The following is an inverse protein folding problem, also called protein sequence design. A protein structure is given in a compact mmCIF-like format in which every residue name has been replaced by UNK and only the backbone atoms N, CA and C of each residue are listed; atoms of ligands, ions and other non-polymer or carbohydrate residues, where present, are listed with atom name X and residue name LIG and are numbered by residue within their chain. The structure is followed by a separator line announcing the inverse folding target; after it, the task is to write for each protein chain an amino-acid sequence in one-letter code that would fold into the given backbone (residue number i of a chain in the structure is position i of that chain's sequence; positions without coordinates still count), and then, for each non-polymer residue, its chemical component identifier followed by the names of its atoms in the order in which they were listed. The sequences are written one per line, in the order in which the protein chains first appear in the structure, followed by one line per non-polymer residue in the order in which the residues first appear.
data_IF_716455490798
#
_entry.id   IF_716455490798
#
_cell.length_a   1.000
_cell.length_b   1.000
_cell.length_c   1.000
_cell.angle_alpha   90.00
_cell.angle_beta   90.00
_cell.angle_gamma   90.00
#
_symmetry.space_group_name_H-M   'P 1'
#
loop_
_entity.id
_entity.type
_entity.pdbx_description
1 polymer ?
#
# COMPACT_ATOMS: atom_id res chain seq x y z
N UNK A 1 -28.50 6.50 -9.42
CA UNK A 1 -27.51 7.74 -9.76
C UNK A 1 -26.43 7.07 -10.23
N UNK A 2 -25.54 7.73 -11.47
CA UNK A 2 -24.56 7.86 -11.91
C UNK A 2 -24.00 8.36 -11.22
N UNK A 3 -22.33 7.77 -10.93
CA UNK A 3 -21.44 8.62 -10.39
C UNK A 3 -20.83 9.28 -11.71
N UNK A 4 -20.89 10.68 -11.68
CA UNK A 4 -20.08 11.34 -12.18
C UNK A 4 -18.68 10.89 -12.41
N UNK A 5 -18.24 10.41 -13.80
CA UNK A 5 -16.55 10.04 -14.56
C UNK A 5 -16.00 11.16 -14.32
N UNK A 6 -15.40 11.55 -13.34
CA UNK A 6 -14.18 12.62 -13.20
C UNK A 6 -13.38 12.42 -14.00
N UNK A 7 -13.22 13.45 -14.82
CA UNK A 7 -11.69 13.07 -15.92
C UNK A 7 -10.36 13.14 -14.94
N UNK A 8 -9.76 12.19 -15.20
CA UNK A 8 -8.28 12.16 -14.73
C UNK A 8 -7.91 13.07 -14.19
N UNK A 9 -7.27 13.93 -13.02
CA UNK A 9 -6.58 15.55 -13.08
C UNK A 9 -5.41 15.13 -13.91
N UNK A 10 -5.37 16.49 -14.62
CA UNK A 10 -4.12 17.05 -15.23
C UNK A 10 -2.64 17.28 -14.53
N UNK A 11 -1.66 16.45 -13.96
CA UNK A 11 -0.80 16.62 -13.56
C UNK A 11 0.07 17.55 -14.65
N UNK A 12 1.10 17.98 -14.61
CA UNK A 12 2.18 18.54 -14.74
C UNK A 12 3.60 17.53 -15.71
N UNK A 13 4.02 17.69 -16.88
CA UNK A 13 4.30 16.45 -17.75
C UNK A 13 5.54 15.90 -17.28
N UNK A 14 6.15 16.50 -16.26
CA UNK A 14 7.51 15.93 -15.51
C UNK A 14 7.06 15.26 -13.99
N UNK A 15 5.34 15.17 -13.90
CA UNK A 15 4.97 14.14 -12.59
C UNK A 15 4.23 12.92 -13.82
N UNK A 16 4.51 11.78 -13.73
CA UNK A 16 4.13 10.89 -14.48
C UNK A 16 3.90 9.56 -13.27
N UNK A 17 2.69 9.39 -13.01
CA UNK A 17 1.86 8.33 -12.67
C UNK A 17 1.86 6.76 -13.18
N UNK A 18 2.92 5.85 -13.20
CA UNK A 18 2.35 4.42 -13.56
C UNK A 18 1.41 4.24 -12.61
N UNK A 19 -0.16 4.35 -13.08
CA UNK A 19 -0.81 3.81 -12.52
C UNK A 19 -0.75 2.35 -12.83
N UNK A 20 -1.14 1.14 -11.83
CA UNK A 20 -1.02 -0.15 -11.19
C UNK A 20 -1.96 -0.81 -11.32
N UNK A 21 -2.03 -2.06 -11.34
CA UNK A 21 -3.62 -3.17 -11.44
C UNK A 21 -2.88 -3.77 -9.80
N UNK A 22 -3.60 -4.56 -9.46
CA UNK A 22 -3.51 -5.42 -8.03
C UNK A 22 -2.18 -6.70 -8.93
N UNK A 23 -1.62 -6.62 -8.00
CA UNK A 23 -1.12 -6.43 -6.51
C UNK A 23 -0.09 -5.09 -6.45
N UNK A 24 0.53 -4.41 -7.61
CA UNK A 24 1.48 -3.40 -7.32
C UNK A 24 0.82 -1.85 -6.73
N UNK A 25 1.25 -1.09 -5.91
CA UNK A 25 1.17 -0.20 -5.88
C UNK A 25 1.25 0.96 -7.38
N UNK A 26 0.70 1.85 -7.00
CA UNK A 26 1.19 3.23 -8.65
C UNK A 26 2.10 3.53 -7.91
N UNK A 27 3.30 3.83 -8.92
CA UNK A 27 4.51 4.67 -9.52
C UNK A 27 4.38 5.81 -9.59
N UNK A 28 5.20 6.85 -8.75
CA UNK A 28 5.43 8.30 -9.34
C UNK A 28 6.53 8.72 -9.82
N UNK A 29 6.75 8.32 -10.97
CA UNK A 29 7.96 9.16 -11.79
C UNK A 29 7.98 10.75 -11.61
N UNK A 30 9.20 11.30 -10.82
CA UNK A 30 9.71 12.93 -10.91
C UNK A 30 10.75 13.28 -12.08
N UNK A 31 10.49 13.88 -12.65
CA UNK A 31 11.42 13.82 -13.68
C UNK A 31 12.38 15.60 -13.60
N UNK A 32 13.50 15.01 -14.04
CA UNK A 32 14.20 16.45 -13.99
C UNK A 32 15.50 15.91 -14.23
N UNK A 33 16.85 16.83 -13.66
CA UNK A 33 18.04 16.01 -13.52
C UNK A 33 18.61 15.21 -13.29
N UNK A 34 17.65 14.77 -11.50
CA UNK A 34 17.95 13.81 -10.94
C UNK A 34 16.21 13.00 -10.85
N UNK A 35 16.04 12.51 -11.89
CA UNK A 35 14.88 11.53 -11.69
C UNK A 35 14.38 10.76 -10.42
N UNK A 36 13.50 10.99 -9.89
CA UNK A 36 13.00 9.96 -9.17
C UNK A 36 11.63 9.55 -9.05
N UNK A 37 11.30 8.02 -8.41
CA UNK A 37 10.29 6.96 -8.51
C UNK A 37 10.17 7.44 -7.03
N UNK A 38 8.88 7.44 -6.36
CA UNK A 38 8.20 6.64 -5.65
C UNK A 38 7.22 5.44 -5.76
N UNK A 39 7.59 4.72 -4.52
CA UNK A 39 6.95 3.07 -4.54
C UNK A 39 7.27 2.80 -5.57
N UNK A 40 7.32 1.12 -5.84
CA UNK A 40 8.39 0.50 -6.90
C UNK A 40 7.44 -0.83 -7.22
N UNK A 41 6.32 -0.84 -6.43
CA UNK A 41 5.34 -1.89 -6.92
C UNK A 41 6.00 -3.21 -6.46
N UNK A 42 4.90 -4.26 -6.66
CA UNK A 42 5.29 -5.62 -5.98
C UNK A 42 6.67 -6.50 -6.74
N UNK A 43 6.86 -7.24 -5.99
CA UNK A 43 8.44 -8.29 -6.15
C UNK A 43 7.93 -9.32 -7.60
N UNK A 44 6.95 -9.25 -7.76
CA UNK A 44 6.05 -10.40 -8.57
C UNK A 44 6.15 -9.76 -9.96
N UNK A 45 6.04 -8.16 -9.97
CA UNK A 45 6.05 -7.39 -11.32
C UNK A 45 7.53 -6.57 -11.10
N UNK A 46 8.52 -6.68 -10.39
CA UNK A 46 9.89 -6.08 -10.19
C UNK A 46 10.52 -5.86 -11.68
N UNK A 47 10.31 -6.81 -12.66
CA UNK A 47 10.81 -6.68 -13.87
C UNK A 47 9.90 -5.59 -15.12
N UNK A 48 8.55 -5.77 -15.26
CA UNK A 48 7.71 -4.90 -15.39
C UNK A 48 7.72 -2.91 -14.91
N UNK A 49 8.02 -3.27 -13.42
CA UNK A 49 8.30 -1.62 -12.88
C UNK A 49 9.94 -1.26 -13.27
N UNK A 50 10.86 -1.99 -13.74
CA UNK A 50 11.88 -1.91 -14.26
C UNK A 50 11.97 -1.57 -16.20
N UNK A 51 10.94 -2.31 -16.72
CA UNK A 51 10.36 -1.57 -18.34
C UNK A 51 10.14 -0.33 -18.18
N UNK A 52 8.66 -0.22 -17.27
CA UNK A 52 8.03 0.81 -17.35
C UNK A 52 8.79 2.34 -16.92
N UNK A 53 9.72 2.28 -15.94
CA UNK A 53 10.86 3.19 -15.72
C UNK A 53 11.69 3.60 -17.20
N UNK A 54 11.87 2.41 -17.43
CA UNK A 54 13.19 2.77 -18.98
C UNK A 54 12.34 3.40 -20.02
N UNK A 55 10.83 2.92 -20.15
CA UNK A 55 10.24 3.34 -21.17
C UNK A 55 10.03 5.12 -21.04
N UNK A 56 9.62 5.45 -19.75
CA UNK A 56 9.90 6.94 -19.36
C UNK A 56 10.95 7.63 -19.54
N UNK A 57 12.60 7.08 -18.83
CA UNK A 57 13.55 8.05 -18.98
C UNK A 57 14.24 7.70 -19.71
N UNK A 58 14.07 7.03 -20.69
CA UNK A 58 14.71 7.00 -22.13
C UNK A 58 16.32 6.70 -21.33
N UNK A 59 17.52 7.49 -22.03
CA UNK A 59 18.78 6.91 -21.52
C UNK A 59 19.12 7.71 -20.17
N UNK A 60 18.07 8.07 -19.79
CA UNK A 60 18.56 8.97 -18.46
C UNK A 60 18.65 8.30 -17.38
N UNK A 61 19.61 8.17 -16.15
CA UNK A 61 19.80 7.25 -15.04
C UNK A 61 18.91 7.97 -14.21
N UNK A 62 17.97 6.57 -13.28
CA UNK A 62 17.09 6.76 -12.02
C UNK A 62 18.21 7.29 -11.28
N UNK A 63 17.71 8.67 -10.14
CA UNK A 63 18.95 8.98 -9.05
C UNK A 63 18.34 8.43 -8.18
N UNK A 64 16.82 8.59 -7.66
CA UNK A 64 16.27 8.20 -6.65
C UNK A 64 15.01 7.33 -6.15
N UNK A 65 15.57 6.70 -5.55
CA UNK A 65 13.73 5.54 -4.72
C UNK A 65 13.69 6.24 -3.38
N UNK A 66 12.09 6.93 -3.59
CA UNK A 66 11.50 6.81 -2.08
C UNK A 66 10.64 6.32 -1.81
N UNK A 67 10.25 6.13 -0.88
CA UNK A 67 9.32 5.36 -0.35
C UNK A 67 8.12 5.67 0.85
N UNK A 68 6.64 5.64 0.49
CA UNK A 68 5.60 6.23 1.51
C UNK A 68 5.13 5.22 2.60
N UNK A 69 5.86 4.13 2.14
CA UNK A 69 6.44 2.54 3.39
C UNK A 69 6.36 1.32 2.92
N UNK A 70 6.41 0.80 3.92
CA UNK A 70 7.40 -0.84 2.91
C UNK A 70 6.59 -1.66 3.21
N UNK A 71 5.14 -1.79 2.86
CA UNK A 71 4.49 -3.14 2.48
C UNK A 71 4.99 -3.16 1.09
N UNK A 72 5.33 -5.00 1.09
CA UNK A 72 6.06 -5.34 -0.38
C UNK A 72 5.51 -5.14 -1.30
N UNK A 73 4.01 -4.32 -1.45
CA UNK A 73 2.98 -4.20 -2.71
C UNK A 73 3.74 -2.84 -3.20
N UNK A 74 4.56 -1.82 -2.16
CA UNK A 74 5.17 -0.51 -2.29
C UNK A 74 6.67 -0.71 -2.91
N UNK A 75 7.54 -1.83 -1.81
CA UNK A 75 8.94 -1.99 -2.08
C UNK A 75 9.50 -2.66 -2.71
N UNK A 76 9.23 -3.70 -3.08
CA UNK A 76 9.07 -5.04 -3.56
C UNK A 76 9.70 -4.76 -4.89
N UNK A 77 9.63 -3.82 -6.14
CA UNK A 77 10.51 -3.77 -6.81
C UNK A 77 11.77 -3.06 -7.05
N UNK A 78 12.26 -2.50 -5.54
CA UNK A 78 13.06 -1.31 -4.95
C UNK A 78 14.60 -2.36 -5.32
N UNK A 79 15.21 -3.76 -5.19
CA UNK A 79 16.08 -4.37 -5.43
C UNK A 79 16.58 -4.71 -6.88
N UNK A 80 15.22 -4.66 -8.08
CA UNK A 80 15.43 -4.48 -9.03
C UNK A 80 15.35 -3.53 -9.70
N UNK A 81 14.98 -2.26 -9.27
CA UNK A 81 15.90 -1.23 -9.80
C UNK A 81 16.85 -0.78 -9.19
N UNK A 82 17.57 -1.11 -8.00
CA UNK A 82 18.48 -0.70 -7.86
C UNK A 82 19.89 -1.48 -8.49
N UNK A 83 19.37 -3.15 -8.81
CA UNK A 83 20.21 -3.65 -10.29
C UNK A 83 20.11 -3.09 -10.90
N UNK A 84 19.57 -2.41 -11.64
CA UNK A 84 19.06 -1.50 -13.07
C UNK A 84 19.93 -0.12 -13.27
N UNK A 85 19.97 0.36 -12.20
CA UNK A 85 20.44 1.70 -12.08
C UNK A 85 21.35 1.53 -10.18
N UNK A 86 23.08 1.00 -10.75
CA UNK A 86 23.49 0.64 -8.97
C UNK A 86 23.81 2.05 -8.65
N UNK A 87 23.44 3.30 -9.23
CA UNK A 87 23.78 4.73 -8.36
C UNK A 87 22.84 5.36 -7.61
N UNK A 88 21.58 4.24 -7.61
CA UNK A 88 20.78 4.86 -7.28
C UNK A 88 20.00 5.10 -5.82
N UNK A 89 19.91 6.37 -4.90
CA UNK A 89 20.00 6.81 -4.05
C UNK A 89 18.72 6.15 -3.28
N UNK A 90 18.14 5.15 -2.27
CA UNK A 90 17.06 4.88 -1.84
C UNK A 90 16.63 5.72 -0.87
N UNK A 91 15.51 6.17 -0.78
CA UNK A 91 14.70 7.02 0.91
C UNK A 91 14.00 6.03 1.12
N UNK A 92 13.80 5.49 2.84
CA UNK A 92 12.60 4.98 3.49
C UNK A 92 12.38 5.64 4.82
N UNK A 93 11.27 5.70 5.31
CA UNK A 93 10.61 6.65 6.16
C UNK A 93 11.62 6.41 7.58
N UNK A 94 12.15 7.67 8.07
CA UNK A 94 13.10 7.23 9.23
C UNK A 94 13.05 6.36 10.33
N UNK A 95 12.35 5.52 10.55
CA UNK A 95 12.14 4.86 11.59
C UNK A 95 12.19 3.49 10.80
N UNK A 96 11.99 3.24 9.72
CA UNK A 96 12.53 1.99 8.78
C UNK A 96 13.87 1.79 8.46
N UNK A 97 14.94 2.76 8.77
CA UNK A 97 15.81 2.97 7.61
C UNK A 97 16.76 2.02 8.60
N UNK A 98 17.08 1.61 10.02
CA UNK A 98 17.91 0.66 10.37
C UNK A 98 17.09 -0.51 10.31
N UNK A 99 15.99 -0.85 9.76
CA UNK A 99 15.55 -2.08 9.94
C UNK A 99 15.74 -2.80 8.62
N UNK A 100 15.52 -2.23 7.09
CA UNK A 100 15.99 -2.20 6.24
C UNK A 100 17.70 -2.31 5.83
N UNK A 101 18.62 -1.70 6.68
CA UNK A 101 19.86 -1.64 6.61
C UNK A 101 20.37 -3.49 6.70
N UNK A 102 19.57 -3.68 8.03
CA UNK A 102 19.76 -5.02 8.84
C UNK A 102 19.20 -5.83 8.19
N UNK A 103 18.49 -5.55 7.06
CA UNK A 103 17.11 -6.57 6.78
C UNK A 103 16.55 -7.09 7.80
N UNK A 104 15.81 -7.09 8.60
CA UNK A 104 15.43 -7.53 9.65
C UNK A 104 13.71 -8.05 9.47
N UNK A 105 13.21 -8.82 8.68
CA UNK A 105 11.68 -9.16 8.39
C UNK A 105 10.90 -9.11 9.14
N UNK A 106 11.13 -9.25 10.67
CA UNK A 106 9.95 -8.62 11.19
C UNK A 106 9.93 -7.76 11.99
N UNK A 107 10.78 -6.70 11.92
CA UNK A 107 10.61 -5.27 12.10
C UNK A 107 10.20 -4.81 11.07
N UNK A 108 10.03 -5.30 10.16
CA UNK A 108 9.50 -4.92 8.41
C UNK A 108 7.57 -5.07 8.17
N UNK A 109 7.89 -6.60 9.28
CA UNK A 109 6.36 -7.15 9.38
C UNK A 109 6.26 -7.93 8.28
N UNK A 110 7.48 -8.16 7.34
CA UNK A 110 6.90 -9.37 6.33
C UNK A 110 6.67 -10.45 6.50
N UNK A 111 7.31 -11.28 7.89
CA UNK A 111 7.55 -12.48 8.73
C UNK A 111 6.10 -12.47 8.96
N UNK A 112 5.36 -11.78 9.44
CA UNK A 112 4.03 -11.70 10.48
C UNK A 112 3.06 -11.75 9.17
N UNK A 113 3.44 -11.08 8.14
CA UNK A 113 1.96 -11.23 7.38
C UNK A 113 2.06 -11.84 6.09
N UNK A 114 3.00 -12.39 5.78
CA UNK A 114 3.14 -13.43 5.06
C UNK A 114 3.87 -13.07 4.05
N UNK A 115 4.47 -11.59 3.87
CA UNK A 115 4.96 -10.71 2.71
C UNK A 115 5.76 -10.96 1.67
N UNK A 116 6.02 -10.93 0.76
CA UNK A 116 7.34 -11.39 0.28
C UNK A 116 8.34 -10.10 -0.88
N UNK A 117 9.14 -9.75 0.08
CA UNK A 117 10.18 -8.82 -0.33
C UNK A 117 11.23 -9.12 -0.56
N UNK A 118 11.85 -8.97 -1.46
CA UNK A 118 13.91 -9.18 -1.69
C UNK A 118 13.68 -8.15 -1.87
N UNK A 119 15.09 -8.20 -1.00
CA UNK A 119 16.70 -7.56 -0.10
C UNK A 119 16.65 -6.40 -0.79
N UNK A 120 16.53 -5.23 -0.70
CA UNK A 120 17.23 -3.81 -1.04
C UNK A 120 17.93 -2.98 0.34
N UNK A 121 19.17 -2.03 -0.53
CA UNK A 121 19.59 -1.15 0.04
C UNK A 121 18.69 0.10 0.49
N UNK A 122 18.94 0.74 1.83
CA UNK A 122 18.50 1.96 1.97
C UNK A 122 19.19 3.16 2.43
N UNK A 123 19.32 4.00 1.89
CA UNK A 123 20.87 5.21 2.38
C UNK A 123 20.28 6.26 3.30
N UNK A 124 19.06 6.76 2.73
CA UNK A 124 18.87 7.84 3.37
C UNK A 124 17.26 7.88 4.01
N UNK A 125 17.39 8.61 4.95
CA UNK A 125 16.05 8.68 5.82
C UNK A 125 14.78 10.22 5.18
N UNK A 126 13.56 9.63 5.15
CA UNK A 126 12.47 10.28 5.03
C UNK A 126 12.13 10.71 6.47
N UNK A 127 12.55 11.98 6.75
CA UNK A 127 12.18 12.53 8.27
C UNK A 127 10.72 13.44 7.99
N UNK A 128 9.61 13.09 8.81
CA UNK A 128 8.45 13.92 8.82
C UNK A 128 9.06 15.57 9.57
N UNK A 129 7.96 16.68 8.94
CA UNK A 129 8.52 17.70 9.00
C UNK A 129 9.68 18.39 8.81
N UNK A 130 10.64 17.70 7.68
CA UNK A 130 11.19 18.24 6.59
C UNK A 130 11.07 17.69 5.38
N UNK A 131 11.82 18.54 4.10
CA UNK A 131 11.67 18.50 2.76
C UNK A 131 12.41 17.34 2.08
N UNK A 132 12.20 16.92 1.07
CA UNK A 132 13.16 16.06 -0.14
C UNK A 132 12.32 16.24 -1.48
N UNK A 133 13.67 17.01 -2.10
CA UNK A 133 14.26 16.77 -3.62
C UNK A 133 13.17 15.60 -4.34
N UNK A 134 12.40 15.45 -5.17
CA UNK A 134 12.27 14.72 -6.25
C UNK A 134 12.07 15.50 -7.58
N UNK A 135 12.50 14.68 -8.64
CA UNK A 135 12.72 15.48 -10.01
C UNK A 135 13.08 16.51 -9.54
N UNK A 136 12.37 17.77 -10.27
CA UNK A 136 11.93 19.20 -10.09
C UNK A 136 11.44 19.68 -8.92
N UNK A 137 10.26 19.15 -8.45
CA UNK A 137 9.75 19.34 -6.75
C UNK A 137 10.65 19.15 -5.50
N UNK A 138 9.82 20.23 -4.36
CA UNK A 138 10.41 20.03 -3.44
C UNK A 138 8.88 19.43 -2.65
N UNK A 139 9.49 17.88 -2.15
CA UNK A 139 8.19 18.02 -0.99
C UNK A 139 7.91 17.88 0.01
N UNK A 140 7.09 18.03 0.76
CA UNK A 140 6.96 17.84 2.31
C UNK A 140 6.84 16.60 3.04
N UNK A 141 7.54 16.41 4.11
CA UNK A 141 7.31 14.87 4.56
C UNK A 141 6.41 14.56 5.88
N UNK A 142 5.10 14.37 5.77
CA UNK A 142 4.23 13.91 6.40
C UNK A 142 4.15 13.03 7.32
N UNK A 143 4.23 12.88 8.95
CA UNK A 143 4.01 11.11 9.00
C UNK A 143 2.45 10.83 8.90
N UNK A 144 2.34 9.83 8.48
CA UNK A 144 1.18 9.71 8.00
C UNK A 144 0.65 7.53 8.87
N UNK A 145 0.97 7.87 9.95
CA UNK A 145 0.49 6.14 11.37
C UNK A 145 -0.24 6.05 10.41
N UNK A 146 -0.79 4.53 10.66
CA UNK A 146 -2.26 3.62 10.48
C UNK A 146 -2.81 3.10 9.47
N UNK A 147 -2.39 3.10 8.44
CA UNK A 147 -2.25 1.82 7.67
C UNK A 147 -0.57 0.81 8.08
N UNK A 148 0.46 2.21 7.91
CA UNK A 148 1.44 0.97 8.48
C UNK A 148 2.05 2.29 9.17
N UNK A 149 2.43 2.02 10.59
CA UNK A 149 2.41 2.92 11.84
C UNK A 149 3.48 3.99 11.44
N UNK A 150 4.48 3.67 10.53
CA UNK A 150 5.90 3.92 9.96
C UNK A 150 5.65 4.92 8.77
N UNK A 151 4.36 4.60 8.68
CA UNK A 151 4.39 6.00 7.33
C UNK A 151 4.19 7.12 6.84
N UNK A 152 4.83 7.55 5.32
CA UNK A 152 4.91 8.99 5.33
C UNK A 152 3.68 9.78 3.94
N UNK A 153 3.39 10.66 4.12
CA UNK A 153 2.82 11.25 3.13
C UNK A 153 3.99 11.93 2.11
N UNK A 154 3.80 12.21 0.84
CA UNK A 154 4.33 13.65 0.51
C UNK A 154 3.58 14.28 -0.32
N UNK A 155 4.09 15.67 -0.08
CA UNK A 155 2.94 17.16 -0.15
C UNK A 155 3.76 17.83 -1.02
N UNK A 156 3.54 17.99 -2.68
CA UNK A 156 4.04 19.29 -3.15
C UNK A 156 3.30 20.65 -2.70
N UNK A 157 3.43 21.51 -2.37
CA UNK A 157 2.25 22.91 -2.09
C UNK A 157 2.36 23.61 -3.26
N UNK A 158 3.15 23.63 -4.06
CA UNK A 158 3.02 24.57 -4.93
C UNK A 158 2.16 24.08 -6.41
N UNK A 159 1.95 22.82 -6.33
CA UNK A 159 1.31 21.99 -7.06
C UNK A 159 -0.16 21.47 -6.83
N UNK A 160 -0.08 21.46 -4.93
CA UNK A 160 -1.46 20.87 -4.49
C UNK A 160 -1.44 19.29 -4.44
N UNK A 161 -0.39 18.87 -4.98
CA UNK A 161 -0.16 17.39 -4.92
C UNK A 161 0.06 16.12 -3.88
N UNK A 162 -0.75 15.90 -3.72
CA UNK A 162 -0.10 14.99 -2.39
C UNK A 162 -0.45 13.28 -2.94
N UNK A 163 0.96 12.91 -2.48
CA UNK A 163 0.82 11.21 -2.48
C UNK A 163 0.82 10.87 -1.32
N UNK A 164 -0.24 10.09 -1.50
CA UNK A 164 -1.47 9.54 -0.19
C UNK A 164 -0.77 8.03 0.49
N UNK A 165 -0.10 7.61 -0.80
CA UNK A 165 0.60 6.31 -0.28
C UNK A 165 -1.16 5.50 0.13
N UNK A 166 -1.00 4.37 1.21
CA UNK A 166 -2.23 3.54 1.62
C UNK A 166 -3.15 4.67 2.80
N UNK A 167 -2.61 5.55 2.77
CA UNK A 167 -3.22 6.37 3.66
C UNK A 167 -4.74 7.03 3.42
N UNK A 168 -4.95 7.63 2.03
CA UNK A 168 -6.14 7.36 1.54
C UNK A 168 -6.64 7.73 -0.03
N UNK A 169 -7.66 6.29 -0.52
CA UNK A 169 -7.85 6.40 -1.79
C UNK A 169 -8.88 7.21 -1.76
N UNK A 170 -9.55 7.20 -3.52
CA UNK A 170 -10.66 7.27 -4.02
C UNK A 170 -12.26 7.02 -3.09
N UNK A 171 -11.87 5.67 -2.98
CA UNK A 171 -13.00 4.78 -3.16
C UNK A 171 -12.34 3.80 -1.72
N UNK A 172 -11.44 4.11 -1.13
CA UNK A 172 -11.24 3.06 0.07
C UNK A 172 -9.93 3.30 1.44
N UNK A 173 -8.76 3.06 2.19
CA UNK A 173 -7.72 3.06 1.96
C UNK A 173 -7.36 1.58 2.71
N UNK A 174 -6.26 1.98 3.09
CA UNK A 174 -5.23 0.36 3.28
C UNK A 174 -6.07 0.14 4.26
N UNK A 175 -5.74 -0.98 4.61
CA UNK A 175 -6.24 -1.87 5.66
C UNK A 175 -5.68 -2.16 6.88
N UNK A 176 -6.08 -1.52 7.76
CA UNK A 176 -5.29 -1.26 9.17
C UNK A 176 -5.17 -2.83 10.23
N UNK A 177 -3.54 -3.01 10.68
CA UNK A 177 -3.91 -4.03 11.68
C UNK A 177 -3.20 -4.31 13.05
N UNK A 178 -4.25 -3.40 13.46
CA UNK A 178 -3.67 -3.24 14.94
C UNK A 178 -3.17 -4.06 15.86
N UNK A 179 -3.12 -5.27 15.45
CA UNK A 179 -2.78 -6.40 16.13
C UNK A 179 -1.37 -6.97 15.86
N UNK A 180 -1.24 -6.67 14.23
CA UNK A 180 -0.25 -7.21 13.89
C UNK A 180 1.40 -6.24 13.98
N UNK A 181 1.11 -5.18 13.58
CA UNK A 181 2.19 -4.36 13.12
C UNK A 181 2.02 -3.78 14.86
N UNK A 182 1.44 -2.89 15.44
CA UNK A 182 1.62 -2.39 16.71
C UNK A 182 0.65 -0.76 16.27
N UNK A 183 0.66 -1.02 15.34
CA UNK A 183 -0.10 0.39 14.97
C UNK A 183 -1.43 0.59 15.66
N UNK A 184 -1.51 1.55 16.46
CA UNK A 184 -2.43 1.36 17.42
C UNK A 184 -3.71 1.72 17.60
N UNK A 185 -4.33 2.10 16.33
CA UNK A 185 -5.63 2.24 16.47
C UNK A 185 -6.43 2.99 15.57
N UNK A 186 -7.67 2.92 15.37
CA UNK A 186 -8.70 3.57 14.34
C UNK A 186 -8.69 5.31 14.45
N UNK A 187 -7.72 5.50 15.49
CA UNK A 187 -7.51 7.12 16.29
C UNK A 187 -6.12 7.75 15.81
N UNK A 188 -5.59 7.05 15.19
CA UNK A 188 -3.93 7.09 14.83
C UNK A 188 -4.62 7.66 13.36
N UNK A 189 -5.22 6.69 12.95
CA UNK A 189 -5.40 6.47 11.46
C UNK A 189 -6.55 8.00 11.13
N UNK A 190 -7.12 7.92 12.11
CA UNK A 190 -7.98 9.39 11.87
C UNK A 190 -7.27 10.97 12.04
N UNK A 191 -6.28 10.60 13.01
CA UNK A 191 -5.22 12.28 12.99
C UNK A 191 -4.42 12.33 11.64
N UNK A 192 -3.90 11.16 10.98
CA UNK A 192 -3.28 11.43 9.56
C UNK A 192 -4.45 11.63 8.20
N UNK A 193 -5.72 11.50 9.16
CA UNK A 193 -6.55 12.14 7.78
C UNK A 193 -6.76 13.30 8.10
N UNK A 194 -6.95 13.89 9.32
CA UNK A 194 -6.76 15.46 9.84
C UNK A 194 -5.88 15.67 9.26
N UNK A 195 -4.33 15.43 9.32
CA UNK A 195 -3.19 15.75 8.47
C UNK A 195 -3.32 16.06 7.42
N UNK A 196 -3.89 14.95 6.23
CA UNK A 196 -4.36 15.23 4.92
C UNK A 196 -5.20 16.45 4.20
N UNK A 197 -6.10 16.54 5.62
CA UNK A 197 -6.93 17.36 5.33
C UNK A 197 -6.97 19.33 5.59
N UNK A 198 -5.98 18.99 6.44
CA UNK A 198 -5.13 20.97 7.08
C UNK A 198 -4.15 20.77 5.63
N UNK A 199 -3.60 20.19 4.96
CA UNK A 199 -3.25 20.25 3.78
C UNK A 199 -3.47 20.66 2.26
N UNK A 200 -4.89 20.46 2.02
CA UNK A 200 -5.94 21.08 1.25
C UNK A 200 -5.41 20.75 0.08
N UNK A 201 -4.89 19.43 -0.36
CA UNK A 201 -4.54 18.74 -1.37
C UNK A 201 -5.92 19.15 -2.82
N UNK A 202 -5.25 19.67 -3.73
CA UNK A 202 -5.93 19.92 -4.92
C UNK A 202 -6.22 18.30 -5.98
N UNK A 203 -5.09 17.52 -5.72
CA UNK A 203 -4.82 16.33 -6.60
C UNK A 203 -4.33 15.36 -5.10
N UNK A 204 -4.76 14.38 -5.40
CA UNK A 204 -4.37 13.12 -5.19
C UNK A 204 -3.55 11.68 -5.20
N UNK A 205 -2.75 11.32 -5.49
CA UNK A 205 -1.99 10.29 -6.20
C UNK A 205 -1.87 9.49 -4.79
N UNK A 206 -2.75 8.31 -5.21
CA UNK A 206 -3.25 6.85 -4.25
C UNK A 206 -1.97 5.98 -4.32
N UNK A 207 -1.74 5.20 -3.32
CA UNK A 207 -0.98 3.87 -3.42
C UNK A 207 -1.67 2.91 -4.89
N UNK A 208 -3.45 2.84 -4.57
CA UNK A 208 -4.28 2.18 -5.53
C UNK A 208 -5.21 2.51 -6.05
N UNK A 209 -5.53 2.60 -7.29
CA UNK A 209 -6.37 3.05 -7.78
C UNK A 209 -6.20 4.26 -8.77
N UNK A 210 -7.57 5.33 -9.34
CA UNK A 210 -6.87 5.97 -10.26
C UNK A 210 -5.93 7.63 -9.57
N UNK A 211 -5.38 8.36 -9.57
CA UNK A 211 -5.21 9.98 -9.12
C UNK A 211 -6.92 10.21 -9.10
N UNK A 212 -6.72 11.00 -8.42
CA UNK A 212 -8.41 11.87 -7.99
C UNK A 212 -7.75 13.03 -7.59
N UNK A 213 -9.16 14.20 -7.78
CA UNK A 213 -8.56 15.88 -7.50
C UNK A 213 -9.97 15.98 -7.18
N UNK A 214 -9.85 17.82 -6.08
CA UNK A 214 -10.85 18.14 -5.57
C UNK A 214 -12.05 18.80 -6.49
N UNK A 215 -11.79 18.43 -7.19
CA UNK A 215 -12.90 18.77 -8.48
C UNK A 215 -13.86 17.69 -8.16
N UNK A 216 -15.62 18.46 -8.08
CA UNK A 216 -16.37 17.43 -7.73
C UNK A 216 -16.71 17.02 -6.46
N UNK A 217 -15.45 17.26 -5.49
CA UNK A 217 -15.79 17.07 -4.10
C UNK A 217 -15.06 15.89 -3.70
N UNK A 218 -14.63 15.64 -4.73
CA UNK A 218 -14.15 13.62 -4.43
C UNK A 218 -13.32 13.45 -3.54
N UNK A 219 -12.12 14.79 -3.10
CA UNK A 219 -11.39 14.18 -2.23
C UNK A 219 -11.84 14.41 -0.34
N UNK A 220 -13.05 15.44 -0.40
CA UNK A 220 -13.69 15.67 0.79
C UNK A 220 -14.52 14.44 0.54
N UNK A 221 -15.26 14.22 -0.18
CA UNK A 221 -16.00 12.44 -0.20
C UNK A 221 -14.83 11.45 0.29
N UNK A 222 -13.73 11.55 -0.26
CA UNK A 222 -12.89 10.34 0.25
C UNK A 222 -12.39 10.16 1.64
N UNK A 223 -12.43 11.55 2.29
CA UNK A 223 -12.05 11.55 3.69
C UNK A 223 -13.43 11.05 4.22
N UNK A 224 -14.32 11.75 3.94
CA UNK A 224 -15.63 11.61 5.01
C UNK A 224 -15.77 9.81 4.40
N UNK A 225 -15.80 8.93 3.69
CA UNK A 225 -15.92 7.71 3.70
C UNK A 225 -14.49 6.66 4.39
N UNK A 226 -13.76 7.61 4.17
CA UNK A 226 -12.49 6.99 5.30
C UNK A 226 -12.59 6.99 6.53
N UNK A 227 -13.38 8.26 7.12
CA UNK A 227 -13.88 8.60 8.47
C UNK A 227 -14.84 7.50 8.81
N UNK A 228 -15.82 7.60 7.99
CA UNK A 228 -17.02 6.33 8.07
C UNK A 228 -16.59 4.95 8.63
N UNK A 229 -15.59 4.94 7.66
CA UNK A 229 -15.06 3.28 7.70
C UNK A 229 -14.21 3.05 9.14
N UNK A 230 -13.29 3.65 9.67
CA UNK A 230 -12.53 3.89 10.69
C UNK A 230 -13.91 3.72 12.13
N UNK A 231 -14.45 4.59 11.54
CA UNK A 231 -15.90 4.63 13.12
C UNK A 231 -16.16 3.45 13.25
N UNK A 232 -17.05 2.96 11.85
CA UNK A 232 -17.35 1.43 12.07
C UNK A 232 -16.67 0.38 12.46
N UNK A 233 -15.42 0.31 11.62
CA UNK A 233 -14.53 -0.42 12.33
C UNK A 233 -14.03 -0.64 13.50
N UNK A 234 -14.32 0.56 14.59
CA UNK A 234 -13.80 0.61 15.78
C UNK A 234 -15.22 0.23 16.35
N UNK A 235 -16.51 0.29 16.07
CA UNK A 235 -17.83 0.30 16.92
C UNK A 235 -17.85 -1.40 16.61
N UNK A 236 -17.41 -2.22 15.66
CA UNK A 236 -17.48 -3.62 15.16
C UNK A 236 -16.27 -4.73 15.08
N UNK A 237 -15.12 -4.43 16.35
CA UNK A 237 -13.83 -4.94 15.74
C UNK A 237 -14.09 -6.25 15.48
N UNK A 238 -14.98 -7.42 15.46
CA UNK A 238 -15.50 -8.92 14.94
C UNK A 238 -15.44 -8.39 13.36
N UNK A 239 -16.16 -7.48 13.04
CA UNK A 239 -16.30 -7.06 11.61
C UNK A 239 -14.88 -7.03 10.98
N UNK A 240 -14.43 -5.79 11.53
CA UNK A 240 -13.28 -5.41 10.80
C UNK A 240 -11.98 -6.77 10.91
N UNK A 241 -11.93 -7.35 11.96
CA UNK A 241 -10.99 -8.84 11.94
C UNK A 241 -11.29 -9.37 10.65
N UNK A 242 -12.92 -10.12 10.32
CA UNK A 242 -13.27 -10.62 9.36
C UNK A 242 -13.07 -10.30 7.78
N UNK A 243 -12.30 -8.62 7.87
CA UNK A 243 -12.35 -7.78 6.64
C UNK A 243 -10.34 -8.56 6.40
N UNK A 244 -9.96 -7.86 7.43
CA UNK A 244 -8.79 -8.22 7.79
C UNK A 244 -8.32 -9.65 7.29
N UNK A 245 -8.87 -10.60 7.49
CA UNK A 245 -8.52 -11.98 7.27
C UNK A 245 -8.65 -12.37 6.11
N UNK A 246 -9.92 -11.16 5.25
CA UNK A 246 -10.31 -11.70 3.74
C UNK A 246 -9.17 -11.05 3.14
N UNK A 247 -8.08 -9.90 3.95
CA UNK A 247 -7.43 -8.92 2.32
C UNK A 247 -6.34 -10.35 2.65
N UNK A 248 -5.76 -10.34 3.44
CA UNK A 248 -4.96 -10.95 3.51
C UNK A 248 -4.78 -12.71 2.52
N UNK A 249 -5.73 -13.15 2.99
CA UNK A 249 -5.87 -14.36 2.15
C UNK A 249 -6.14 -13.67 0.30
N UNK A 250 -7.21 -12.71 0.34
CA UNK A 250 -7.05 -12.20 -1.38
C UNK A 250 -5.95 -12.13 -1.42
N UNK A 251 -5.10 -11.27 -0.58
CA UNK A 251 -3.45 -10.83 -0.89
C UNK A 251 -2.54 -12.20 -1.31
N UNK A 252 -1.92 -13.06 -0.48
CA UNK A 252 -1.32 -13.95 -0.81
C UNK A 252 -2.03 -14.89 -2.23
N UNK A 253 -3.34 -14.95 -2.10
CA UNK A 253 -3.47 -16.01 -3.60
C UNK A 253 -3.43 -14.89 -5.08
N UNK A 254 -3.21 -13.68 -4.80
CA UNK A 254 -2.41 -12.61 -5.80
C UNK A 254 -1.48 -12.70 -6.07
N UNK A 255 -0.58 -13.18 -4.99
CA UNK A 255 1.00 -13.46 -5.10
C UNK A 255 1.27 -14.63 -5.66
N UNK A 256 0.60 -15.80 -5.20
CA UNK A 256 1.20 -17.08 -5.95
C UNK A 256 0.35 -17.49 -6.96
N UNK A 257 -0.66 -16.37 -7.86
CA UNK A 257 -1.67 -16.74 -8.79
C UNK A 257 -2.79 -18.04 -8.68
N UNK A 258 -2.01 -19.02 -8.02
CA UNK A 258 -2.95 -20.29 -7.69
C UNK A 258 -2.41 -20.90 -6.65
N UNK A 259 -2.90 -21.69 -5.61
CA UNK A 259 -2.90 -22.72 -4.83
C UNK A 259 -4.17 -24.07 -4.74
N UNK A 260 -2.81 -25.32 -5.18
CA UNK A 260 -3.91 -26.30 -4.74
C UNK A 260 -4.23 -26.06 -3.78
N UNK A 261 -5.84 -26.85 -3.52
CA UNK A 261 -6.37 -27.29 -2.32
C UNK A 261 -5.99 -27.72 -1.06
N UNK A 262 -4.92 -28.67 -1.00
CA UNK A 262 -4.36 -28.97 0.14
C UNK A 262 -3.17 -27.71 0.70
N UNK A 263 -2.42 -27.05 -0.44
CA UNK A 263 -1.21 -25.87 -0.23
C UNK A 263 -2.23 -24.96 0.51
N UNK A 264 -3.38 -24.64 0.27
CA UNK A 264 -4.21 -23.84 0.08
C UNK A 264 -4.67 -23.62 2.03
N UNK A 265 -5.42 -25.33 2.55
CA UNK A 265 -5.48 -25.37 3.66
C UNK A 265 -4.30 -25.37 4.55
N UNK A 266 -3.31 -25.82 3.71
CA UNK A 266 -1.72 -25.86 4.90
C UNK A 266 -1.67 -24.59 5.54
N UNK A 267 -1.75 -23.50 3.86
CA UNK A 267 -1.41 -21.96 4.14
C UNK A 267 -2.61 -21.25 5.49
N UNK A 268 -3.59 -21.81 5.57
CA UNK A 268 -4.28 -21.25 6.10
C UNK A 268 -4.11 -21.57 7.69
N UNK A 269 -3.97 -22.69 7.93
CA UNK A 269 -3.75 -23.53 8.84
C UNK A 269 -2.09 -22.84 9.82
N UNK A 270 -1.56 -22.51 8.85
CA UNK A 270 0.02 -21.90 8.87
C UNK A 270 0.16 -20.52 9.48
N UNK A 271 -0.82 -19.91 9.36
CA UNK A 271 -0.91 -18.31 9.05
C UNK A 271 -0.69 -17.69 9.93
N UNK A 272 0.02 -17.02 11.02
CA UNK A 272 -0.14 -16.52 12.30
C UNK A 272 -0.82 -15.61 12.58
N UNK A 273 -0.94 -14.41 11.16
CA UNK A 273 -2.16 -13.21 11.52
C UNK A 273 -3.47 -13.66 11.68
N UNK A 274 -3.36 -14.64 10.60
CA UNK A 274 -4.86 -15.37 10.47
C UNK A 274 -5.21 -16.60 11.98
N UNK A 275 -4.40 -16.97 12.43
CA UNK A 275 -4.84 -17.10 14.09
C UNK A 275 -4.83 -15.98 15.23
N UNK A 276 -4.03 -15.35 14.97
CA UNK A 276 -4.07 -13.85 15.82
C UNK A 276 -5.72 -13.09 15.74
N UNK A 277 -5.80 -13.12 14.40
CA UNK A 277 -7.59 -12.49 14.54
C UNK A 277 -8.32 -13.11 15.26
N UNK A 278 -8.48 -14.39 14.29
CA UNK A 278 -9.54 -15.48 15.41
C UNK A 278 -9.54 -15.21 16.48
N UNK A 279 -8.19 -15.82 17.53
CA UNK A 279 -8.30 -15.82 19.04
C UNK A 279 -8.43 -14.17 19.64
N UNK A 280 -8.25 -13.86 18.97
CA UNK A 280 -9.08 -12.01 19.70
C UNK A 280 -10.01 -11.31 19.74
N UNK A 281 -10.81 -12.32 18.56
CA UNK A 281 -12.16 -11.69 17.88
C UNK A 281 -12.84 -12.65 18.31
N UNK A 282 -13.07 -13.99 17.91
CA UNK A 282 -13.67 -15.20 17.59
C UNK A 282 -13.62 -15.71 18.05
N UNK A 283 -12.64 -16.50 19.74
CA UNK A 283 -12.21 -17.08 20.63
C UNK A 283 -13.49 -18.25 20.80
N UNK A 284 -14.31 -17.69 20.65
CA UNK A 284 -15.49 -18.55 20.78
C UNK A 284 -16.10 -19.42 19.68
N UNK A 285 -15.50 -19.77 18.69
CA UNK A 285 -16.11 -20.33 17.13
C UNK A 285 -14.34 -21.15 17.49
N UNK A 286 -14.86 -22.45 17.20
CA UNK A 286 -13.31 -23.42 16.36
C UNK A 286 -13.05 -22.55 14.83
N UNK A 287 -11.96 -23.01 15.42
CA UNK A 287 -10.85 -22.74 13.83
C UNK A 287 -11.42 -22.84 12.81
N UNK A 288 -11.89 -24.26 12.34
CA UNK A 288 -12.66 -24.60 11.17
C UNK A 288 -14.42 -23.22 10.66
N UNK A 289 -14.74 -23.49 11.80
CA UNK A 289 -15.76 -22.93 11.80
C UNK A 289 -15.97 -21.05 11.36
N UNK A 290 -14.68 -21.05 12.06
CA UNK A 290 -14.39 -19.32 11.66
C UNK A 290 -13.91 -19.42 10.27
N UNK A 291 -13.03 -19.85 10.20
CA UNK A 291 -12.80 -19.83 8.46
C UNK A 291 -13.84 -20.23 7.53
N UNK A 292 -14.91 -20.89 7.57
CA UNK A 292 -16.08 -20.93 6.92
C UNK A 292 -16.67 -19.98 7.15
N UNK A 293 -16.56 -19.08 7.90
CA UNK A 293 -17.43 -17.41 8.19
C UNK A 293 -16.82 -16.79 7.45
N UNK A 294 -15.39 -16.47 7.15
CA UNK A 294 -14.64 -15.84 6.17
C UNK A 294 -14.71 -16.67 4.74
N UNK A 295 -14.28 -17.73 4.55
CA UNK A 295 -14.34 -17.95 2.65
C UNK A 295 -15.95 -18.29 2.56
N UNK A 296 -16.95 -19.05 3.30
CA UNK A 296 -17.49 -19.01 2.53
C UNK A 296 -18.62 -17.60 1.83
N UNK A 297 -18.42 -16.61 2.28
CA UNK A 297 -18.85 -15.49 1.13
C UNK A 297 -17.54 -14.94 -0.03
N UNK A 298 -16.52 -15.26 0.32
CA UNK A 298 -15.34 -15.06 -0.62
C UNK A 298 -16.06 -15.84 -1.61
N UNK A 299 -16.24 -17.04 -1.65
CA UNK A 299 -16.32 -17.80 -2.40
C UNK A 299 -17.85 -17.62 -3.51
N UNK A 300 -19.03 -17.87 -2.60
CA UNK A 300 -20.08 -17.12 -3.04
C UNK A 300 -20.41 -16.06 -3.85
N UNK A 301 -19.51 -14.50 -3.68
CA UNK A 301 -19.44 -13.70 -4.93
C UNK A 301 -18.24 -13.76 -5.61
N UNK A 302 -17.60 -14.47 -5.72
CA UNK A 302 -16.93 -14.66 -6.69
C UNK A 302 -15.71 -14.33 -6.04
N UNK A 303 -15.12 -13.55 -4.79
CA UNK A 303 -13.94 -13.08 -4.64
C UNK A 303 -12.87 -13.87 -4.78
N UNK A 304 -13.16 -15.21 -4.39
CA UNK A 304 -12.72 -16.35 -4.47
C UNK A 304 -13.31 -17.41 -5.69
N UNK A 305 -12.28 -17.93 -6.49
CA UNK A 305 -12.82 -19.26 -7.57
C UNK A 305 -11.84 -20.52 -6.82
N UNK A 306 -12.75 -21.65 -6.87
CA UNK A 306 -11.91 -22.96 -6.95
C UNK A 306 -12.89 -23.64 -8.20
N UNK A 307 -11.51 -24.54 -9.44
CA UNK A 307 -11.49 -25.58 -9.80
C UNK A 307 -11.89 -26.93 -8.97
N UNK A 308 -11.62 -28.06 -9.76
CA UNK A 308 -11.49 -29.19 -9.51
C UNK A 308 -9.81 -29.65 -8.28
N UNK A 309 -9.03 -28.88 -8.61
CA UNK A 309 -7.44 -28.63 -8.13
C UNK A 309 -6.82 -27.41 -7.48
N UNK A 310 -7.68 -26.27 -7.93
CA UNK A 310 -6.96 -24.91 -7.50
C UNK A 310 -8.03 -24.04 -6.79
N UNK A 311 -7.50 -23.39 -5.67
CA UNK A 311 -7.92 -22.18 -5.18
C UNK A 311 -7.26 -20.81 -6.07
N UNK A 312 -8.07 -20.00 -6.17
CA UNK A 312 -6.94 -18.51 -7.47
C UNK A 312 -8.36 -17.14 -6.85
N UNK A 313 -7.55 -16.20 -6.71
CA UNK A 313 -8.41 -15.21 -6.73
C UNK A 313 -9.27 -14.70 -8.02
N UNK A 314 -10.80 -14.44 -7.85
CA UNK A 314 -11.58 -14.28 -8.94
C UNK A 314 -11.75 -12.75 -9.30
N UNK A 315 -10.90 -12.28 -9.84
CA UNK A 315 -11.14 -10.86 -9.99
C UNK A 315 -11.28 -10.92 -11.46
#
# INVERSE_FOLDING_TARGET
MSIPSTEPPTLPDDLVVLQRDWLSSNNLLCLGEQPAIVDTGHVKHAAQTVRLVRDVLGTQALATIAHTHLHSDHCGGTGALQAAWPAVTTWVPESSLGAVQRWDEAALSFDGTGQRCGRFGADQPLVPGRGVRLGRHDWQIHAAPGHDALAVVLFEPTLGVLLSGDALWEHGVGVIFPHIDGSDDFDTFNDTLDVIERLDPEIVIPGHGAPFSRAGGAIDAALGRARERMAYFNAQPAQHALYAAKVLIKYQLLDVDAMTHADFERWLDAAPSLHLLHQQHRPDLAWPAWLAHVLTPMFSKGVLQRDATHVRDGA
#
